data_IF_274627866572
#
_entry.id   IF_274627866572
#
_cell.length_a   1.000
_cell.length_b   1.000
_cell.length_c   1.000
_cell.angle_alpha   90.00
_cell.angle_beta   90.00
_cell.angle_gamma   90.00
#
_symmetry.space_group_name_H-M   'P 1'
#
loop_
_entity.id
_entity.type
_entity.pdbx_description
1 polymer ?
#
# COMPACT_ATOMS: atom_id res chain seq x y z
N UNK A 1 -67.02 57.54 53.69
CA UNK A 1 -65.62 57.93 54.43
C UNK A 1 -64.37 57.79 53.32
N UNK A 2 -63.88 58.94 53.30
CA UNK A 2 -62.95 59.30 52.64
C UNK A 2 -62.05 58.11 51.43
N UNK A 3 -61.54 58.76 50.40
CA UNK A 3 -61.22 60.03 49.97
C UNK A 3 -60.58 59.40 48.43
N UNK A 4 -60.89 60.58 47.29
CA UNK A 4 -60.33 61.09 45.96
C UNK A 4 -58.73 59.96 45.34
N UNK A 5 -58.18 59.40 44.34
CA UNK A 5 -57.59 60.42 43.34
C UNK A 5 -57.63 59.77 42.19
N UNK A 6 -57.49 61.06 41.18
CA UNK A 6 -57.45 60.82 39.71
C UNK A 6 -55.70 60.79 38.77
N UNK A 7 -55.59 60.64 37.62
CA UNK A 7 -54.80 61.40 36.76
C UNK A 7 -53.92 60.17 36.54
N UNK A 8 -53.67 60.73 35.18
CA UNK A 8 -54.17 60.87 33.72
C UNK A 8 -53.10 60.41 32.60
N UNK A 9 -53.39 60.67 31.50
CA UNK A 9 -53.15 59.79 30.04
C UNK A 9 -52.04 61.11 29.59
N UNK A 10 -50.89 60.04 29.01
CA UNK A 10 -50.67 60.73 27.74
C UNK A 10 -49.99 60.42 26.33
N UNK A 11 -50.62 60.75 25.68
CA UNK A 11 -50.42 60.91 24.49
C UNK A 11 -49.74 61.83 23.50
N UNK A 12 -49.23 61.31 22.43
CA UNK A 12 -48.01 62.15 21.76
C UNK A 12 -48.00 62.10 20.02
N UNK A 13 -47.42 62.91 19.18
CA UNK A 13 -47.72 63.45 17.86
C UNK A 13 -46.29 64.13 17.63
N UNK A 14 -46.01 63.73 15.99
CA UNK A 14 -46.46 64.00 15.08
C UNK A 14 -45.73 62.98 13.53
N UNK A 15 -45.43 63.16 12.62
CA UNK A 15 -45.97 63.35 11.79
C UNK A 15 -45.83 63.10 10.60
N UNK A 16 -45.89 63.30 9.18
CA UNK A 16 -45.96 62.86 7.83
C UNK A 16 -44.56 62.12 7.58
N UNK A 17 -43.73 61.82 6.35
CA UNK A 17 -44.15 61.79 4.86
C UNK A 17 -43.92 60.96 4.53
N UNK A 18 -44.51 60.61 2.92
CA UNK A 18 -45.07 59.41 1.69
C UNK A 18 -43.88 58.81 1.37
N UNK A 19 -43.38 57.56 1.46
CA UNK A 19 -42.80 57.49 0.06
C UNK A 19 -42.63 55.77 -0.16
N UNK A 20 -43.24 55.40 -1.38
CA UNK A 20 -43.65 54.54 -1.74
C UNK A 20 -42.31 53.52 -1.43
N UNK A 21 -41.74 52.47 -0.98
CA UNK A 21 -41.39 51.17 -1.22
C UNK A 21 -41.65 49.90 -1.44
N UNK A 22 -42.06 49.87 -2.66
CA UNK A 22 -42.86 48.62 -3.55
C UNK A 22 -41.46 47.57 -2.93
N UNK A 23 -41.27 46.89 -1.95
CA UNK A 23 -40.46 45.75 -1.83
C UNK A 23 -41.03 44.83 -3.08
N UNK A 24 -39.81 45.20 -4.34
CA UNK A 24 -39.62 43.90 -5.35
C UNK A 24 -39.77 42.48 -4.36
N UNK A 25 -40.06 41.78 -3.97
CA UNK A 25 -39.61 40.45 -4.20
C UNK A 25 -40.39 40.21 -5.52
N UNK A 26 -39.02 40.04 -6.27
CA UNK A 26 -38.83 39.52 -7.65
C UNK A 26 -38.40 38.07 -7.00
N UNK A 27 -40.18 37.44 -6.82
CA UNK A 27 -40.00 35.86 -6.74
C UNK A 27 -38.88 35.34 -7.71
N UNK A 28 -37.67 34.95 -7.27
CA UNK A 28 -36.94 34.36 -8.08
C UNK A 28 -37.52 33.15 -8.23
N UNK A 29 -37.80 33.15 -10.07
CA UNK A 29 -38.73 32.24 -10.29
C UNK A 29 -37.68 30.42 -9.84
N UNK A 30 -38.11 29.53 -9.12
CA UNK A 30 -37.70 28.60 -8.57
C UNK A 30 -38.11 27.11 -10.30
N UNK A 31 -36.91 26.26 -10.22
CA UNK A 31 -37.46 25.29 -11.20
C UNK A 31 -36.17 25.07 -11.90
N UNK A 32 -35.48 24.52 -12.27
CA UNK A 32 -34.23 23.35 -12.73
C UNK A 32 -33.16 24.37 -13.54
N UNK A 33 -32.31 25.01 -12.85
CA UNK A 33 -31.26 25.88 -13.62
C UNK A 33 -30.36 24.73 -14.64
N UNK A 34 -29.82 23.82 -15.01
CA UNK A 34 -29.16 22.73 -15.84
C UNK A 34 -29.51 23.31 -16.78
N UNK A 35 -29.07 24.26 -18.12
CA UNK A 35 -29.08 24.37 -19.59
C UNK A 35 -29.43 22.47 -20.44
N UNK A 36 -28.53 21.44 -19.64
CA UNK A 36 -28.93 19.73 -20.24
C UNK A 36 -29.86 19.44 -20.05
N UNK A 37 -30.88 19.52 -19.12
CA UNK A 37 -32.11 19.22 -18.63
C UNK A 37 -33.57 19.35 -19.60
N UNK A 38 -34.00 17.80 -19.47
CA UNK A 38 -35.22 17.85 -20.45
C UNK A 38 -36.32 19.34 -20.09
N UNK A 39 -36.47 19.77 -18.61
CA UNK A 39 -37.25 20.58 -18.00
C UNK A 39 -36.85 22.15 -18.04
N UNK A 40 -35.25 22.54 -18.11
CA UNK A 40 -34.58 23.84 -18.01
C UNK A 40 -35.54 24.80 -18.16
N UNK A 41 -35.44 25.70 -17.59
CA UNK A 41 -36.33 27.00 -16.74
C UNK A 41 -34.89 27.98 -17.08
N UNK A 42 -34.75 28.69 -18.36
CA UNK A 42 -34.35 29.57 -18.68
C UNK A 42 -34.60 30.78 -17.37
N UNK A 43 -35.51 30.83 -16.95
CA UNK A 43 -36.52 32.49 -16.14
C UNK A 43 -35.85 32.07 -14.81
N UNK A 44 -35.53 31.57 -14.28
CA UNK A 44 -35.13 30.36 -13.08
C UNK A 44 -33.78 30.98 -13.08
N UNK A 45 -34.14 31.23 -11.40
CA UNK A 45 -32.60 31.95 -10.90
C UNK A 45 -32.32 30.96 -9.23
N UNK A 46 -32.74 30.39 -8.78
CA UNK A 46 -32.65 29.57 -8.10
C UNK A 46 -32.72 27.84 -8.75
N UNK A 47 -31.78 26.65 -8.52
CA UNK A 47 -32.57 25.71 -8.73
C UNK A 47 -33.26 25.23 -7.28
N UNK A 48 -34.78 24.46 -7.86
CA UNK A 48 -35.30 23.66 -6.77
C UNK A 48 -35.22 22.07 -6.52
N UNK A 49 -33.94 21.62 -7.59
CA UNK A 49 -34.46 20.06 -7.12
C UNK A 49 -34.88 19.47 -8.69
N UNK A 50 -35.50 20.34 -9.09
CA UNK A 50 -36.44 19.44 -10.02
C UNK A 50 -35.92 18.86 -11.61
N UNK A 51 -34.74 19.20 -11.57
CA UNK A 51 -33.85 18.91 -12.97
C UNK A 51 -34.64 17.23 -13.23
N UNK A 52 -34.92 17.20 -14.78
CA UNK A 52 -35.39 15.89 -15.17
C UNK A 52 -34.19 15.71 -16.60
N UNK A 53 -33.77 14.35 -16.27
CA UNK A 53 -33.11 14.14 -17.94
C UNK A 53 -33.63 12.62 -18.31
N UNK A 54 -33.26 12.48 -19.48
CA UNK A 54 -34.31 11.53 -20.20
C UNK A 54 -36.04 10.58 -19.52
N UNK A 55 -36.32 11.91 -18.98
CA UNK A 55 -37.29 11.71 -18.56
C UNK A 55 -37.52 11.18 -16.55
N UNK A 56 -36.69 11.14 -15.79
CA UNK A 56 -36.46 11.40 -14.34
C UNK A 56 -35.76 11.76 -13.97
N UNK A 57 -36.45 12.81 -12.57
CA UNK A 57 -35.61 13.20 -12.02
C UNK A 57 -34.49 12.62 -10.60
N UNK A 58 -33.31 12.97 -10.87
CA UNK A 58 -32.19 12.58 -9.93
C UNK A 58 -32.68 12.70 -8.40
N UNK A 59 -33.33 13.77 -8.12
CA UNK A 59 -33.80 14.13 -6.55
C UNK A 59 -35.05 13.60 -6.19
N UNK A 60 -35.81 13.36 -7.02
CA UNK A 60 -37.31 12.28 -6.38
C UNK A 60 -37.04 11.31 -5.29
N UNK A 61 -37.12 11.41 -4.26
CA UNK A 61 -37.37 10.27 -3.21
C UNK A 61 -38.54 9.26 -2.94
N UNK A 62 -39.36 9.14 -4.03
CA UNK A 62 -39.51 8.43 -4.60
C UNK A 62 -40.09 7.79 -5.85
N UNK A 63 -38.83 7.89 -6.44
CA UNK A 63 -38.40 7.54 -7.96
C UNK A 63 -36.89 7.54 -8.11
N UNK A 64 -36.38 7.53 -7.07
CA UNK A 64 -34.73 7.48 -7.01
C UNK A 64 -34.42 6.45 -8.25
N UNK A 65 -34.06 6.89 -9.36
CA UNK A 65 -33.97 6.52 -10.28
C UNK A 65 -32.59 5.26 -10.42
N UNK A 66 -32.58 4.35 -10.58
CA UNK A 66 -31.61 3.40 -10.89
C UNK A 66 -30.57 3.45 -11.98
N UNK A 67 -30.28 4.76 -12.40
CA UNK A 67 -30.10 5.58 -13.41
C UNK A 67 -28.67 5.00 -14.05
N UNK A 68 -28.61 4.37 -15.32
CA UNK A 68 -28.03 3.90 -16.04
C UNK A 68 -27.27 5.01 -16.85
N UNK A 69 -27.35 6.51 -16.76
CA UNK A 69 -27.07 7.69 -17.10
C UNK A 69 -26.28 8.10 -16.16
N UNK A 70 -25.10 9.03 -16.63
CA UNK A 70 -24.37 9.73 -15.64
C UNK A 70 -24.58 10.91 -16.15
N UNK A 71 -23.47 12.16 -15.64
CA UNK A 71 -23.70 13.50 -16.12
C UNK A 71 -24.09 13.66 -17.35
N UNK A 72 -24.65 15.00 -17.82
CA UNK A 72 -24.88 14.80 -19.20
C UNK A 72 -26.20 14.27 -20.00
N UNK A 73 -26.30 12.71 -18.84
CA UNK A 73 -27.52 11.92 -19.79
C UNK A 73 -26.75 10.87 -20.64
N UNK A 74 -25.12 10.97 -20.45
CA UNK A 74 -24.56 9.70 -21.29
C UNK A 74 -24.79 8.41 -20.48
N UNK A 75 -24.98 7.11 -21.47
CA UNK A 75 -25.29 5.70 -20.98
C UNK A 75 -24.21 5.49 -19.42
N UNK A 76 -24.20 4.95 -19.10
CA UNK A 76 -23.16 4.32 -17.95
C UNK A 76 -22.91 2.50 -18.04
N UNK A 77 -21.60 2.09 -18.25
CA UNK A 77 -20.39 3.11 -17.78
C UNK A 77 -19.82 3.91 -18.84
N UNK A 78 -19.12 5.08 -18.27
CA UNK A 78 -18.57 6.32 -19.04
C UNK A 78 -17.30 5.86 -19.11
N UNK A 79 -16.27 6.10 -20.28
CA UNK A 79 -15.02 5.41 -20.95
C UNK A 79 -14.33 6.50 -20.31
N UNK A 80 -13.56 5.89 -19.37
CA UNK A 80 -11.74 6.46 -19.41
C UNK A 80 -10.40 5.83 -19.22
N UNK A 81 -10.17 7.16 -20.44
CA UNK A 81 -9.04 6.67 -21.84
C UNK A 81 -7.93 7.83 -22.40
N UNK A 82 -6.81 7.12 -22.66
CA UNK A 82 -6.28 8.14 -23.55
C UNK A 82 -5.09 8.63 -22.56
N UNK A 83 -4.94 10.05 -22.24
CA UNK A 83 -4.19 10.87 -21.81
C UNK A 83 -4.69 11.79 -20.88
N UNK A 84 -4.84 12.02 -19.68
CA UNK A 84 -5.10 12.86 -18.97
C UNK A 84 -3.64 14.05 -18.97
N UNK A 85 -3.89 15.34 -19.31
CA UNK A 85 -3.15 16.49 -19.35
C UNK A 85 -3.70 17.83 -18.62
N UNK A 86 -4.82 17.76 -17.81
CA UNK A 86 -5.39 18.76 -17.12
C UNK A 86 -5.72 18.02 -15.86
N UNK A 87 -6.32 18.77 -14.72
CA UNK A 87 -6.89 18.01 -13.43
C UNK A 87 -8.48 17.78 -14.13
N UNK A 88 -8.36 16.56 -13.34
CA UNK A 88 -9.81 15.82 -13.25
C UNK A 88 -10.08 15.15 -11.77
N UNK A 89 -11.59 15.14 -11.57
CA UNK A 89 -11.84 14.36 -10.95
C UNK A 89 -13.26 13.70 -11.53
N UNK A 90 -13.06 12.01 -10.75
CA UNK A 90 -14.09 11.03 -11.45
C UNK A 90 -15.47 11.17 -9.99
N UNK A 91 -16.08 11.76 -9.99
CA UNK A 91 -17.27 12.10 -9.46
C UNK A 91 -17.99 10.72 -9.02
N UNK A 92 -18.79 10.39 -7.78
CA UNK A 92 -19.70 9.58 -7.71
C UNK A 92 -21.04 9.83 -8.35
N UNK A 93 -21.54 9.10 -9.07
CA UNK A 93 -22.64 9.18 -10.03
C UNK A 93 -23.49 8.60 -10.02
N UNK A 94 -23.57 7.45 -9.10
CA UNK A 94 -24.51 6.39 -8.85
C UNK A 94 -24.89 6.10 -7.62
N UNK A 95 -25.98 6.35 -7.37
CA UNK A 95 -26.61 6.24 -5.85
C UNK A 95 -26.72 4.42 -5.43
N UNK A 96 -26.73 3.64 -6.69
CA UNK A 96 -26.63 2.54 -6.33
C UNK A 96 -25.16 1.64 -6.41
N UNK A 97 -24.64 1.52 -5.24
CA UNK A 97 -23.55 1.10 -4.98
C UNK A 97 -23.10 -0.17 -5.21
N UNK A 98 -23.63 -0.95 -6.91
CA UNK A 98 -23.38 -2.01 -7.40
C UNK A 98 -22.98 -1.78 -8.87
N UNK A 99 -23.49 -0.35 -8.91
CA UNK A 99 -23.81 -0.07 -11.03
C UNK A 99 -22.06 0.31 -10.86
N UNK A 100 -21.62 0.06 -12.33
CA UNK A 100 -20.38 0.52 -12.99
C UNK A 100 -20.70 1.78 -13.43
N UNK A 101 -19.89 2.78 -13.14
CA UNK A 101 -20.10 3.87 -13.01
C UNK A 101 -18.68 4.38 -14.50
N UNK A 102 -18.30 3.91 -14.27
CA UNK A 102 -16.79 3.85 -15.51
C UNK A 102 -15.88 2.68 -15.59
N UNK A 103 -15.77 2.59 -16.84
CA UNK A 103 -14.73 1.68 -17.55
C UNK A 103 -13.32 1.97 -17.90
N UNK A 104 -12.57 1.15 -18.27
CA UNK A 104 -11.25 1.01 -19.05
C UNK A 104 -11.10 0.29 -19.85
N UNK A 105 -10.63 0.06 -21.50
CA UNK A 105 -11.01 -0.77 -22.60
C UNK A 105 -9.53 -1.11 -23.03
N UNK A 106 -9.03 -0.37 -22.85
CA UNK A 106 -7.26 -0.08 -23.26
C UNK A 106 -6.29 0.71 -22.01
N UNK A 107 -6.38 2.29 -22.03
CA UNK A 107 -4.93 2.61 -21.43
C UNK A 107 -5.79 3.79 -20.81
N UNK A 108 -5.49 4.22 -19.52
CA UNK A 108 -5.90 5.46 -18.77
C UNK A 108 -4.30 6.30 -18.60
N UNK A 109 -3.98 7.48 -19.00
CA UNK A 109 -2.75 7.88 -18.44
C UNK A 109 -2.64 8.84 -17.57
N UNK A 110 -2.16 9.70 -16.78
CA UNK A 110 -2.29 10.09 -16.09
C UNK A 110 -1.55 11.11 -15.70
N UNK A 111 -1.71 12.15 -15.98
CA UNK A 111 -0.30 13.21 -15.96
C UNK A 111 -0.01 14.74 -16.17
N UNK A 112 -1.62 14.37 -14.94
CA UNK A 112 -2.03 15.81 -14.16
C UNK A 112 -2.84 15.37 -12.79
N UNK A 113 -3.28 16.06 -12.02
CA UNK A 113 -3.83 15.78 -11.00
C UNK A 113 -5.27 15.08 -11.03
N UNK A 114 -5.14 13.56 -10.93
CA UNK A 114 -6.72 12.94 -10.71
C UNK A 114 -7.53 12.35 -9.57
N UNK A 115 -8.15 12.73 -9.04
CA UNK A 115 -9.23 12.72 -7.88
C UNK A 115 -10.13 11.61 -7.90
N UNK A 116 -10.33 10.35 -7.57
CA UNK A 116 -11.69 9.46 -7.64
C UNK A 116 -12.26 9.78 -6.33
N UNK A 117 -13.57 9.95 -6.41
CA UNK A 117 -14.23 10.06 -5.85
C UNK A 117 -14.53 8.68 -4.31
N UNK A 118 -15.13 8.76 -2.83
CA UNK A 118 -15.50 7.64 -2.31
C UNK A 118 -16.51 7.07 -3.12
N UNK A 119 -16.79 5.62 -3.05
CA UNK A 119 -18.13 4.93 -3.59
C UNK A 119 -17.73 4.47 -5.25
N UNK A 120 -17.18 5.48 -5.64
CA UNK A 120 -16.93 5.24 -7.62
C UNK A 120 -16.72 3.56 -8.14
N UNK A 121 -17.34 3.01 -8.50
CA UNK A 121 -16.93 1.73 -9.65
C UNK A 121 -16.33 1.56 -10.67
N UNK A 122 -15.08 1.49 -11.02
CA UNK A 122 -14.69 1.37 -12.33
C UNK A 122 -13.90 -0.09 -12.67
N UNK A 123 -14.67 -0.59 -14.02
CA UNK A 123 -14.34 -1.66 -14.82
C UNK A 123 -13.01 -1.50 -15.61
N UNK A 124 -12.17 -2.46 -14.73
CA UNK A 124 -11.12 -3.11 -15.74
C UNK A 124 -11.27 -4.02 -16.50
N UNK A 125 -11.69 -3.62 -17.97
CA UNK A 125 -11.86 -4.58 -18.95
C UNK A 125 -10.83 -5.53 -19.28
N UNK A 126 -10.42 -6.59 -20.40
CA UNK A 126 -9.27 -7.54 -20.83
C UNK A 126 -8.58 -6.44 -21.11
N UNK A 127 -7.26 -7.01 -21.00
CA UNK A 127 -5.86 -6.10 -20.86
C UNK A 127 -5.90 -4.94 -20.73
N UNK A 128 -6.20 -4.01 -19.93
CA UNK A 128 -6.33 -2.82 -19.49
C UNK A 128 -5.90 -2.53 -18.31
N UNK A 129 -5.11 -0.78 -18.41
CA UNK A 129 -4.11 -0.50 -17.24
C UNK A 129 -4.33 0.89 -17.01
N UNK A 130 -4.16 1.61 -15.95
CA UNK A 130 -3.50 2.57 -15.47
C UNK A 130 -2.02 3.11 -15.54
N UNK A 131 -1.85 4.19 -15.68
CA UNK A 131 -0.42 4.45 -15.94
C UNK A 131 -0.48 6.25 -15.27
N UNK A 132 -0.03 6.45 -13.82
CA UNK A 132 0.16 7.54 -13.20
C UNK A 132 1.80 7.54 -13.89
N UNK A 133 2.06 9.02 -14.97
CA UNK A 133 3.67 9.55 -15.56
C UNK A 133 3.87 9.82 -14.44
N UNK A 134 5.35 10.43 -14.60
CA UNK A 134 6.03 11.11 -13.60
C UNK A 134 5.78 12.82 -13.46
N UNK A 135 4.43 12.99 -13.86
CA UNK A 135 3.93 14.33 -14.03
C UNK A 135 2.51 14.41 -13.22
N UNK A 136 2.20 13.28 -13.06
CA UNK A 136 0.44 12.93 -12.68
C UNK A 136 1.01 12.84 -10.87
N UNK A 137 -0.91 12.49 -10.62
CA UNK A 137 -1.12 12.39 -9.25
C UNK A 137 -2.65 11.10 -9.12
N UNK A 138 -2.66 10.22 -8.93
CA UNK A 138 -3.98 9.83 -8.38
C UNK A 138 -4.34 9.42 -7.11
N UNK A 139 -4.99 9.86 -6.62
CA UNK A 139 -5.73 9.98 -5.25
C UNK A 139 -7.07 9.41 -5.41
N UNK A 140 -6.96 7.95 -4.94
CA UNK A 140 -8.58 7.02 -4.41
C UNK A 140 -8.55 7.15 -3.53
N UNK A 141 -9.08 8.10 -2.71
CA UNK A 141 -9.29 7.79 -1.38
C UNK A 141 -10.80 8.25 -1.22
N UNK A 142 -11.21 6.85 -0.56
CA UNK A 142 -12.60 6.00 -0.49
C UNK A 142 -12.71 6.33 1.26
N UNK A 143 -14.10 5.74 1.53
CA UNK A 143 -14.49 5.78 3.33
C UNK A 143 -14.40 4.41 3.46
N UNK A 144 -14.60 4.19 5.05
CA UNK A 144 -14.79 2.52 5.31
C UNK A 144 -16.08 2.03 4.91
N UNK A 145 -17.28 2.81 4.50
CA UNK A 145 -18.70 2.54 3.90
C UNK A 145 -18.56 2.11 2.21
N UNK A 146 -18.18 3.57 1.80
CA UNK A 146 -18.26 4.15 0.68
C UNK A 146 -16.59 3.96 -0.19
N UNK A 147 -16.47 2.42 -0.49
CA UNK A 147 -15.13 2.03 -1.13
C UNK A 147 -14.92 2.44 -2.23
N UNK A 148 -13.73 2.63 -2.76
CA UNK A 148 -13.80 2.86 -4.19
C UNK A 148 -13.23 1.27 -4.89
N UNK A 149 -14.05 1.08 -6.15
CA UNK A 149 -13.83 0.00 -6.74
C UNK A 149 -12.94 -0.32 -7.86
N UNK A 150 -11.73 -0.79 -8.24
CA UNK A 150 -11.10 -0.97 -9.30
C UNK A 150 -10.97 -2.68 -9.19
N UNK A 151 -11.45 -3.14 -10.07
CA UNK A 151 -12.26 -4.66 -10.66
C UNK A 151 -11.90 -5.26 -12.11
N UNK A 152 -11.56 -5.90 -11.96
CA UNK A 152 -11.80 -6.39 -13.86
C UNK A 152 -13.26 -7.00 -14.16
N UNK A 153 -13.65 -6.64 -15.28
CA UNK A 153 -15.14 -6.89 -16.18
C UNK A 153 -14.83 -8.64 -16.25
N UNK A 154 -14.36 -9.53 -15.96
CA UNK A 154 -14.25 -10.67 -15.75
C UNK A 154 -13.67 -11.23 -14.27
N UNK A 155 -14.08 -12.43 -13.47
CA UNK A 155 -13.25 -12.56 -11.78
C UNK A 155 -12.29 -13.65 -12.78
N UNK A 156 -11.59 -13.04 -13.27
CA UNK A 156 -10.77 -14.02 -13.85
C UNK A 156 -9.12 -13.06 -13.41
N UNK A 157 -8.08 -14.08 -12.45
CA UNK A 157 -6.85 -13.79 -12.46
C UNK A 157 -6.06 -13.01 -13.15
N UNK A 158 -5.65 -11.96 -13.53
CA UNK A 158 -4.89 -11.06 -14.56
C UNK A 158 -5.84 -10.87 -16.23
N UNK A 159 -6.96 -10.36 -15.45
CA UNK A 159 -8.07 -9.95 -16.69
C UNK A 159 -7.03 -8.76 -17.49
N UNK A 160 -7.32 -7.85 -16.43
CA UNK A 160 -6.10 -6.62 -16.94
C UNK A 160 -4.77 -6.62 -16.35
N UNK A 161 -4.31 -5.24 -16.71
CA UNK A 161 -2.82 -5.57 -16.78
C UNK A 161 -2.24 -4.82 -15.50
N UNK A 162 -2.41 -3.91 -15.09
CA UNK A 162 -1.62 -3.18 -13.79
C UNK A 162 -1.93 -1.61 -13.76
N UNK A 163 -2.20 -1.43 -12.24
CA UNK A 163 -2.10 0.37 -12.05
C UNK A 163 -0.64 0.49 -12.01
N UNK A 164 0.34 1.62 -12.55
CA UNK A 164 1.46 1.47 -12.29
C UNK A 164 1.44 3.20 -11.52
N UNK A 165 2.50 3.39 -10.86
CA UNK A 165 2.76 4.81 -10.85
C UNK A 165 3.89 4.90 -10.96
N UNK A 166 4.71 5.81 -12.09
CA UNK A 166 5.92 6.53 -12.33
C UNK A 166 5.88 7.70 -11.44
N UNK A 167 4.98 8.28 -10.76
CA UNK A 167 5.29 9.52 -10.32
C UNK A 167 5.60 9.16 -9.11
N UNK A 168 6.67 10.23 -8.19
CA UNK A 168 6.56 10.55 -6.96
C UNK A 168 5.75 11.67 -6.29
N UNK A 169 4.50 12.14 -6.78
CA UNK A 169 3.71 12.98 -5.89
C UNK A 169 3.17 12.50 -4.59
N UNK A 170 3.10 12.96 -4.04
CA UNK A 170 2.58 12.88 -2.73
C UNK A 170 0.97 12.98 -2.29
N UNK A 171 0.52 12.86 -3.48
CA UNK A 171 -1.27 12.39 -3.93
C UNK A 171 -1.29 11.18 -4.32
N UNK A 172 -0.51 10.53 -4.61
CA UNK A 172 -0.48 8.95 -5.44
C UNK A 172 -1.23 8.43 -4.11
N UNK A 173 -2.50 8.08 -3.87
CA UNK A 173 -2.92 7.29 -2.74
C UNK A 173 -4.22 6.23 -3.49
N UNK A 174 -3.97 4.80 -2.84
CA UNK A 174 -5.23 3.91 -2.58
C UNK A 174 -5.64 3.56 -1.32
N UNK A 175 -6.93 4.51 -0.61
CA UNK A 175 -7.33 4.76 0.82
C UNK A 175 -8.87 4.27 0.39
N UNK A 176 -9.22 2.98 1.37
CA UNK A 176 -10.19 2.41 1.41
C UNK A 176 -10.43 2.26 0.20
N UNK A 177 -9.78 1.22 -1.24
CA UNK A 177 -10.03 0.49 -2.10
C UNK A 177 -10.06 -0.34 -2.04
N UNK A 178 -11.15 -1.08 -3.13
CA UNK A 178 -11.02 -2.83 -3.27
C UNK A 178 -10.35 -2.97 -4.74
N UNK A 179 -9.28 -3.76 -5.38
CA UNK A 179 -8.52 -4.16 -6.01
C UNK A 179 -8.71 -5.08 -6.83
N UNK A 180 -8.94 -6.07 -7.69
CA UNK A 180 -8.79 -7.11 -8.34
C UNK A 180 -8.97 -7.60 -9.76
N UNK A 181 -8.19 -8.95 -9.87
CA UNK A 181 -8.16 -9.31 -11.04
C UNK A 181 -7.16 -8.57 -11.97
N UNK A 182 -6.33 -8.10 -11.33
CA UNK A 182 -5.13 -7.52 -11.84
C UNK A 182 -3.84 -8.17 -12.10
N UNK A 183 -2.84 -7.83 -13.02
CA UNK A 183 -1.51 -8.30 -12.84
C UNK A 183 -1.18 -9.40 -14.55
N UNK A 184 -1.94 -8.90 -15.18
CA UNK A 184 -2.62 -9.60 -16.79
C UNK A 184 -0.71 -9.64 -17.57
N UNK A 185 0.26 -8.28 -17.36
CA UNK A 185 0.81 -8.05 -17.79
C UNK A 185 2.42 -9.12 -17.65
N UNK A 186 2.98 -9.61 -18.79
CA UNK A 186 4.32 -10.17 -18.59
C UNK A 186 5.35 -9.24 -17.87
N UNK A 187 5.59 -8.11 -18.16
CA UNK A 187 6.55 -7.40 -18.07
C UNK A 187 5.82 -6.36 -16.92
N UNK A 188 5.09 -6.47 -16.44
CA UNK A 188 4.98 -5.57 -15.31
C UNK A 188 4.70 -6.84 -13.93
N UNK A 189 5.44 -6.39 -12.99
CA UNK A 189 5.55 -7.98 -12.28
C UNK A 189 4.59 -7.55 -10.95
N UNK A 190 3.69 -6.79 -11.19
CA UNK A 190 2.19 -6.90 -9.83
C UNK A 190 1.29 -6.20 -10.41
N UNK A 191 -0.08 -6.24 -10.16
CA UNK A 191 -1.06 -5.65 -10.07
C UNK A 191 -1.50 -4.10 -9.55
N UNK A 192 -0.69 -3.79 -8.60
CA UNK A 192 -0.30 -2.41 -8.11
C UNK A 192 1.45 -2.51 -8.17
N UNK A 193 2.05 -1.33 -8.90
CA UNK A 193 3.44 -1.47 -9.23
C UNK A 193 3.88 0.06 -8.81
N UNK A 194 4.85 0.31 -8.47
CA UNK A 194 5.36 1.26 -8.13
C UNK A 194 7.04 1.28 -8.58
N UNK A 195 7.08 2.31 -9.49
CA UNK A 195 8.32 2.50 -10.24
C UNK A 195 9.12 3.25 -10.12
N UNK A 196 10.37 3.26 -10.11
CA UNK A 196 11.95 3.65 -9.79
C UNK A 196 11.47 4.31 -8.36
N UNK A 197 11.74 5.88 -8.62
CA UNK A 197 11.64 6.75 -7.25
C UNK A 197 10.31 7.03 -6.74
N UNK A 198 9.35 6.35 -7.69
CA UNK A 198 7.75 6.58 -7.22
C UNK A 198 7.83 6.65 -5.45
N UNK A 199 6.20 7.08 -5.44
CA UNK A 199 5.69 7.27 -4.08
C UNK A 199 4.37 6.90 -3.80
N UNK A 200 4.03 6.28 -3.01
CA UNK A 200 2.29 5.96 -2.67
C UNK A 200 1.74 5.02 -1.39
N UNK A 201 1.16 6.02 -1.47
CA UNK A 201 0.61 5.89 0.26
C UNK A 201 -0.64 4.55 0.23
N UNK A 202 -1.12 3.64 1.06
CA UNK A 202 -1.94 2.34 0.53
C UNK A 202 -2.35 2.68 1.91
N UNK A 203 -3.51 2.12 2.18
CA UNK A 203 -4.25 2.06 3.90
C UNK A 203 -5.32 1.73 3.38
N UNK A 204 -5.86 0.73 4.59
CA UNK A 204 -7.13 -0.12 4.78
C UNK A 204 -7.88 -0.39 3.49
N UNK A 205 -6.83 -0.67 2.43
CA UNK A 205 -7.26 -1.27 0.97
C UNK A 205 -7.06 -2.54 0.88
N UNK A 206 -7.99 -3.14 -0.14
CA UNK A 206 -8.00 -4.95 -0.39
C UNK A 206 -7.30 -5.10 -2.05
N UNK A 207 -6.34 -5.81 -1.69
CA UNK A 207 -5.78 -6.29 -3.27
C UNK A 207 -6.33 -8.12 -3.51
N UNK A 208 -6.86 -7.78 -4.14
CA UNK A 208 -7.44 -9.93 -4.27
C UNK A 208 -7.10 -10.10 -5.73
N UNK A 209 -7.22 -11.51 -5.79
CA UNK A 209 -7.44 -12.00 -7.13
C UNK A 209 -6.07 -12.11 -7.71
N UNK A 210 -4.66 -11.34 -7.77
CA UNK A 210 -4.21 -10.62 -8.97
C UNK A 210 -3.13 -11.99 -9.35
N UNK A 211 -2.71 -12.51 -11.03
CA UNK A 211 -2.00 -13.19 -11.43
C UNK A 211 0.06 -13.04 -11.10
N UNK A 212 0.01 -11.81 -10.93
CA UNK A 212 1.43 -11.39 -10.57
C UNK A 212 1.20 -11.01 -9.17
N UNK A 213 2.15 -10.19 -8.55
CA UNK A 213 2.21 -10.16 -7.47
C UNK A 213 1.30 -8.87 -6.91
N UNK A 214 0.93 -8.92 -5.77
CA UNK A 214 0.01 -7.74 -5.43
C UNK A 214 0.24 -6.33 -5.62
N UNK A 215 1.41 -6.04 -4.62
CA UNK A 215 2.16 -4.88 -4.69
C UNK A 215 3.56 -4.99 -5.00
N UNK A 216 4.21 -4.61 -6.01
CA UNK A 216 5.55 -4.36 -6.61
C UNK A 216 6.33 -3.27 -6.56
N UNK A 217 7.18 -3.03 -5.57
CA UNK A 217 8.19 -2.12 -5.32
C UNK A 217 9.31 -2.36 -6.11
N UNK A 218 9.85 -1.73 -7.42
CA UNK A 218 10.39 -2.29 -8.48
C UNK A 218 12.19 -2.09 -8.46
N UNK A 219 12.15 -0.80 -7.08
CA UNK A 219 13.60 -0.09 -7.46
C UNK A 219 13.62 -0.13 -5.96
N UNK A 220 14.95 0.35 -5.34
CA UNK A 220 15.22 0.54 -3.83
C UNK A 220 14.74 2.02 -3.25
N UNK A 221 14.57 2.77 -4.76
CA UNK A 221 14.22 3.95 -4.64
C UNK A 221 12.93 4.68 -4.12
N UNK A 222 11.73 3.16 -4.48
CA UNK A 222 10.43 3.72 -4.34
C UNK A 222 9.94 3.38 -2.80
N UNK A 223 8.65 4.13 -2.68
CA UNK A 223 8.11 4.52 -1.29
C UNK A 223 6.91 3.98 -1.37
N UNK A 224 6.43 3.31 -0.19
CA UNK A 224 5.02 3.42 0.71
C UNK A 224 4.77 4.32 1.90
N UNK A 225 4.94 5.23 1.75
CA UNK A 225 4.38 6.06 2.95
C UNK A 225 3.33 5.50 3.65
N UNK A 226 3.36 5.46 5.36
CA UNK A 226 2.26 5.88 5.61
C UNK A 226 1.74 4.34 5.48
N UNK A 227 1.89 3.18 5.35
CA UNK A 227 1.60 1.75 4.90
C UNK A 227 0.83 0.87 6.20
N UNK A 228 -0.43 0.81 5.31
CA UNK A 228 -1.50 -0.16 7.36
C UNK A 228 -2.56 -0.32 6.89
N UNK A 229 -3.06 -1.04 7.71
CA UNK A 229 -4.65 -2.09 7.62
C UNK A 229 -4.60 -2.42 6.27
N UNK A 230 -4.16 -2.90 5.58
CA UNK A 230 -4.39 -3.26 4.47
C UNK A 230 -4.83 -5.33 4.23
N UNK A 231 -5.25 -5.39 3.34
CA UNK A 231 -5.67 -6.94 3.41
C UNK A 231 -4.77 -7.47 1.83
N UNK A 232 -4.61 -9.07 1.60
CA UNK A 232 -4.14 -9.12 0.41
C UNK A 232 -4.32 -10.69 0.20
N UNK A 233 -4.64 -11.78 -0.57
CA UNK A 233 -5.40 -12.66 -1.10
C UNK A 233 -4.97 -13.01 -2.14
N UNK A 234 -5.58 -14.21 -2.71
CA UNK A 234 -5.43 -15.09 -3.74
C UNK A 234 -4.49 -15.01 -4.83
N UNK A 235 -3.26 -14.15 -4.80
CA UNK A 235 -2.37 -14.20 -5.60
C UNK A 235 -1.38 -15.81 -6.45
N UNK A 236 -1.28 -15.58 -7.41
CA UNK A 236 -0.30 -16.72 -8.09
C UNK A 236 0.63 -16.56 -7.74
N UNK A 237 1.51 -15.48 -6.89
CA UNK A 237 2.83 -15.29 -6.51
C UNK A 237 2.50 -14.17 -5.36
N UNK A 238 3.83 -13.67 -4.85
CA UNK A 238 3.77 -13.14 -3.48
C UNK A 238 2.94 -11.85 -3.40
N UNK A 239 1.71 -11.75 -2.58
CA UNK A 239 1.08 -10.53 -2.24
C UNK A 239 1.88 -9.34 -2.25
N UNK A 240 2.93 -9.19 -1.67
CA UNK A 240 3.69 -8.29 -1.88
C UNK A 240 5.54 -8.47 -2.21
N UNK A 241 5.83 -7.82 -2.94
CA UNK A 241 7.42 -8.14 -3.52
C UNK A 241 8.39 -6.55 -3.20
N UNK A 242 9.15 -6.67 -2.49
CA UNK A 242 10.31 -5.52 -2.30
C UNK A 242 11.78 -5.55 -3.27
N UNK A 243 12.05 -4.58 -3.44
CA UNK A 243 13.36 -4.10 -3.58
C UNK A 243 14.26 -4.62 -3.01
N UNK A 244 14.43 -3.92 -1.36
CA UNK A 244 15.96 -3.91 -0.52
C UNK A 244 14.71 -4.23 0.90
N UNK A 245 15.89 -4.44 2.06
CA UNK A 245 14.67 -4.44 3.31
C UNK A 245 14.87 -2.94 4.02
N UNK A 246 15.44 -2.27 3.45
CA UNK A 246 15.15 -0.48 3.92
C UNK A 246 13.91 -0.41 3.35
N UNK A 247 13.26 -1.20 2.44
CA UNK A 247 11.83 -0.72 2.09
C UNK A 247 10.44 -1.60 3.13
N UNK A 248 11.53 -2.29 3.75
CA UNK A 248 10.65 -3.58 4.44
C UNK A 248 10.38 -3.16 5.73
N UNK A 249 10.52 -1.82 6.62
CA UNK A 249 10.57 -1.53 7.57
C UNK A 249 9.61 -0.39 7.49
N UNK A 250 8.88 -0.31 6.10
CA UNK A 250 7.44 0.67 5.57
C UNK A 250 6.21 -0.15 6.13
N UNK A 251 6.82 -1.54 6.13
CA UNK A 251 5.47 -2.78 6.47
C UNK A 251 4.85 -2.51 7.93
N UNK A 252 3.72 -2.97 7.98
CA UNK A 252 3.58 -3.29 9.57
C UNK A 252 2.48 -4.19 9.67
N UNK A 253 2.15 -4.46 11.14
CA UNK A 253 1.51 -5.60 11.59
C UNK A 253 -0.06 -5.47 11.67
N UNK A 254 -0.52 -4.29 10.95
CA UNK A 254 -1.81 -4.49 10.84
C UNK A 254 -2.37 -4.96 9.65
N UNK A 255 -1.61 -4.73 9.02
CA UNK A 255 -1.94 -5.37 7.26
C UNK A 255 -1.86 -7.19 7.38
N UNK A 256 -2.56 -7.57 7.10
CA UNK A 256 -3.49 -8.96 6.94
C UNK A 256 -3.44 -9.45 5.61
N UNK A 257 -3.02 -11.20 5.63
CA UNK A 257 -2.76 -11.56 4.24
C UNK A 257 -3.76 -13.24 4.05
N UNK A 258 -4.46 -13.09 3.79
CA UNK A 258 -5.26 -14.35 3.36
C UNK A 258 -4.72 -15.77 2.97
N UNK A 259 -5.38 -16.86 2.91
CA UNK A 259 -4.21 -18.04 2.72
C UNK A 259 -4.33 -18.74 1.29
N UNK A 260 -5.08 -17.83 0.44
CA UNK A 260 -5.76 -18.58 -0.79
C UNK A 260 -4.22 -18.40 -2.09
N UNK A 261 -3.03 -17.23 -1.65
CA UNK A 261 -1.85 -17.02 -2.27
C UNK A 261 -1.44 -18.39 -2.89
N UNK A 262 -1.00 -18.25 -4.28
CA UNK A 262 -0.09 -19.92 -4.34
C UNK A 262 1.84 -19.89 -3.64
N UNK A 263 2.11 -18.49 -3.00
CA UNK A 263 3.43 -18.37 -2.15
C UNK A 263 2.85 -17.06 -1.22
N UNK A 264 3.10 -18.02 0.36
CA UNK A 264 2.53 -17.10 1.27
C UNK A 264 3.68 -16.77 2.13
N UNK A 265 4.52 -16.07 1.35
CA UNK A 265 6.20 -15.17 1.71
C UNK A 265 5.79 -13.73 1.22
N UNK A 266 6.53 -12.91 1.99
CA UNK A 266 7.01 -11.26 1.72
C UNK A 266 8.22 -11.30 0.47
N UNK A 267 7.92 -11.18 -0.44
CA UNK A 267 9.29 -11.01 -1.28
C UNK A 267 10.33 -10.02 -1.16
N UNK A 268 11.20 -10.34 -1.15
CA UNK A 268 12.57 -9.17 -1.06
C UNK A 268 14.01 -9.39 -2.11
N UNK A 269 13.67 -8.98 -3.11
CA UNK A 269 14.53 -8.98 -3.90
C UNK A 269 16.41 -9.17 -3.58
N UNK A 270 16.76 -8.17 -3.10
CA UNK A 270 18.18 -7.86 -2.56
C UNK A 270 18.97 -6.99 -3.39
N UNK A 271 19.61 -5.83 -2.95
CA UNK A 271 20.29 -4.96 -3.15
C UNK A 271 21.11 -4.41 -2.01
N UNK A 272 22.16 -3.20 -2.66
CA UNK A 272 23.43 -3.00 -1.55
C UNK A 272 22.11 -1.67 -0.99
N UNK A 273 22.45 -1.49 0.40
CA UNK A 273 21.75 -0.23 0.93
C UNK A 273 22.04 -0.04 2.06
N UNK A 274 22.10 1.61 2.45
CA UNK A 274 23.19 2.01 3.92
C UNK A 274 21.78 2.81 4.68
N UNK A 275 20.73 2.69 4.75
CA UNK A 275 20.27 3.31 5.30
C UNK A 275 19.76 2.29 6.39
N UNK A 276 19.43 2.71 8.10
CA UNK A 276 18.76 2.05 9.11
C UNK A 276 17.42 1.45 9.04
N UNK A 277 17.03 0.12 9.52
CA UNK A 277 15.68 -0.46 9.29
C UNK A 277 15.49 -1.45 10.47
N UNK A 278 14.26 -1.31 10.73
CA UNK A 278 13.66 -2.30 11.68
C UNK A 278 12.66 -3.15 10.60
N UNK A 279 13.05 -4.29 10.33
CA UNK A 279 12.01 -5.82 9.95
C UNK A 279 10.97 -5.99 10.68
N UNK A 280 9.56 -5.38 10.20
CA UNK A 280 8.67 -5.74 11.83
C UNK A 280 7.99 -6.91 11.27
N UNK A 281 7.27 -7.77 12.74
CA UNK A 281 7.12 -8.84 12.59
C UNK A 281 5.81 -9.00 11.78
N UNK A 282 5.68 -9.22 10.71
CA UNK A 282 4.58 -9.95 9.97
C UNK A 282 3.96 -11.49 10.53
N UNK A 283 2.94 -11.60 9.86
CA UNK A 283 2.18 -13.33 9.95
C UNK A 283 2.60 -13.54 9.26
N UNK A 284 3.06 -13.45 7.96
CA UNK A 284 3.65 -14.06 6.65
C UNK A 284 5.57 -13.75 6.91
N UNK A 285 6.43 -14.80 6.75
CA UNK A 285 7.49 -14.95 5.88
C UNK A 285 7.92 -14.25 5.23
N UNK A 286 9.16 -13.73 5.05
CA UNK A 286 10.05 -12.51 4.10
C UNK A 286 10.80 -13.73 2.98
N UNK A 287 10.96 -14.01 2.08
CA UNK A 287 11.45 -14.40 0.99
C UNK A 287 13.04 -13.50 0.88
N UNK A 288 13.70 -14.12 0.64
CA UNK A 288 15.10 -13.56 -0.15
C UNK A 288 15.67 -14.04 -0.83
N UNK A 289 16.14 -13.29 -2.18
CA UNK A 289 15.91 -13.87 -3.30
C UNK A 289 17.37 -14.23 -3.93
N UNK A 290 18.34 -12.55 -3.59
CA UNK A 290 19.67 -12.50 -4.11
C UNK A 290 20.68 -12.61 -3.23
N UNK A 291 21.50 -11.48 -3.24
CA UNK A 291 22.30 -10.99 -2.18
C UNK A 291 22.23 -9.69 -1.33
N UNK A 292 22.28 -9.62 -0.55
CA UNK A 292 21.96 -8.44 0.36
C UNK A 292 23.07 -7.67 0.85
N UNK A 293 23.34 -6.32 0.78
CA UNK A 293 24.45 -5.94 1.51
C UNK A 293 24.38 -4.75 2.06
N UNK A 294 24.58 -4.65 3.57
CA UNK A 294 24.02 -3.55 4.35
C UNK A 294 25.30 -2.78 4.62
N UNK A 295 25.69 -1.40 3.45
CA UNK A 295 26.60 -0.84 3.34
C UNK A 295 26.65 0.19 4.20
N UNK A 296 25.41 0.32 4.93
CA UNK A 296 25.20 2.04 6.03
C UNK A 296 24.37 1.73 6.92
N UNK A 297 24.12 2.14 7.93
CA UNK A 297 23.04 2.29 9.09
C UNK A 297 23.01 0.82 9.74
N UNK A 298 22.33 0.70 10.29
CA UNK A 298 21.79 -0.80 10.95
C UNK A 298 20.16 -1.56 11.00
N UNK A 299 20.87 -2.22 10.41
CA UNK A 299 19.06 -3.69 9.72
C UNK A 299 18.97 -4.39 11.56
N UNK A 300 18.29 -4.26 12.09
CA UNK A 300 17.49 -5.02 12.79
C UNK A 300 16.60 -5.80 12.38
N UNK A 301 15.51 -7.06 12.78
CA UNK A 301 14.69 -8.06 12.78
C UNK A 301 14.17 -8.46 13.92
N UNK A 302 13.01 -8.01 14.08
CA UNK A 302 12.17 -7.76 15.45
C UNK A 302 12.39 -9.02 15.76
N UNK A 303 11.36 -9.55 16.92
CA UNK A 303 10.72 -10.34 17.48
C UNK A 303 10.29 -11.52 16.84
N UNK A 304 10.29 -12.80 16.57
CA UNK A 304 9.25 -13.55 16.08
C UNK A 304 9.48 -14.07 14.67
N UNK A 305 10.24 -12.61 13.68
CA UNK A 305 10.63 -12.54 12.04
C UNK A 305 11.20 -14.03 12.05
N UNK A 306 11.03 -14.23 10.47
CA UNK A 306 11.37 -15.41 10.01
C UNK A 306 11.72 -14.89 9.21
N UNK A 307 12.94 -15.86 7.97
CA UNK A 307 13.55 -15.11 7.27
C UNK A 307 13.68 -16.87 5.97
N UNK A 308 13.10 -16.77 4.98
CA UNK A 308 13.58 -17.88 3.88
C UNK A 308 14.24 -17.86 3.13
N UNK A 309 15.93 -18.42 3.57
CA UNK A 309 16.64 -18.02 2.17
C UNK A 309 16.51 -18.40 0.50
N UNK A 310 16.53 -18.07 -0.07
CA UNK A 310 16.18 -18.68 -1.30
C UNK A 310 17.81 -19.13 -1.70
N UNK A 311 17.39 -20.02 -2.76
CA UNK A 311 19.29 -20.82 -3.38
C UNK A 311 20.80 -19.85 -3.95
N UNK A 312 21.47 -19.79 -3.05
CA UNK A 312 22.73 -19.18 -3.23
C UNK A 312 22.45 -17.60 -2.07
N UNK A 313 21.54 -17.68 -1.79
CA UNK A 313 21.36 -16.18 -1.28
C UNK A 313 22.11 -15.74 0.13
N UNK A 314 22.63 -14.77 0.51
CA UNK A 314 23.58 -13.98 1.21
C UNK A 314 23.19 -12.68 2.02
N UNK A 315 23.60 -12.39 3.46
CA UNK A 315 22.96 -11.46 4.21
C UNK A 315 24.80 -10.93 4.31
N UNK A 316 25.36 -9.44 4.00
CA UNK A 316 26.59 -9.13 4.02
C UNK A 316 26.28 -7.73 4.99
N UNK A 317 26.82 -7.55 6.18
CA UNK A 317 27.44 -6.18 7.03
C UNK A 317 28.68 -5.64 6.87
N UNK A 318 28.45 -4.83 5.51
CA UNK A 318 30.16 -4.34 4.68
C UNK A 318 30.40 -3.10 6.40
N UNK A 319 31.78 -2.85 6.43
CA UNK A 319 32.30 -2.19 7.12
C UNK A 319 31.69 -1.05 7.84
N UNK A 320 30.48 -0.20 7.78
CA UNK A 320 30.02 0.46 8.04
C UNK A 320 28.07 0.73 8.72
N UNK A 321 27.72 -0.62 7.98
CA UNK A 321 26.54 -1.29 8.31
C UNK A 321 27.04 -2.03 9.37
N UNK A 322 25.47 -2.78 9.96
CA UNK A 322 25.60 -3.74 11.16
C UNK A 322 24.21 -4.20 11.24
N UNK A 323 23.95 -5.51 11.49
CA UNK A 323 22.81 -6.10 11.82
C UNK A 323 22.80 -7.22 12.96
N UNK A 324 21.41 -6.31 13.75
CA UNK A 324 20.94 -7.79 14.51
C UNK A 324 19.89 -8.66 14.16
N UNK A 325 19.42 -9.65 15.01
CA UNK A 325 18.39 -10.66 14.67
C UNK A 325 17.64 -10.39 16.16
N UNK A 326 16.84 -10.02 16.46
CA UNK A 326 16.57 -9.44 17.96
C UNK A 326 15.32 -10.95 18.63
N UNK A 327 15.54 -12.12 18.65
CA UNK A 327 14.38 -12.50 19.01
C UNK A 327 14.64 -13.04 20.91
N UNK A 328 13.48 -13.25 21.05
CA UNK A 328 12.88 -13.69 22.57
C UNK A 328 12.69 -15.31 22.53
N UNK A 329 12.69 -15.32 24.05
CA UNK A 329 12.45 -16.71 24.69
C UNK A 329 10.95 -17.27 23.56
N UNK A 330 10.27 -16.10 23.63
CA UNK A 330 9.04 -16.76 23.17
C UNK A 330 8.85 -16.28 21.72
N UNK A 331 9.47 -15.69 21.05
CA UNK A 331 9.75 -15.07 19.48
C UNK A 331 10.92 -14.79 19.05
N UNK A 332 11.53 -16.12 18.94
CA UNK A 332 12.48 -16.72 18.26
C UNK A 332 12.94 -16.03 17.03
N UNK A 333 13.63 -15.28 16.37
CA UNK A 333 13.60 -14.96 14.85
C UNK A 333 14.56 -16.47 14.27
N UNK A 334 14.15 -16.33 12.75
CA UNK A 334 14.17 -17.95 12.55
C UNK A 334 15.05 -17.58 10.84
N UNK A 335 15.79 -18.43 10.72
CA UNK A 335 16.83 -18.05 9.41
C UNK A 335 16.80 -19.66 8.74
N UNK A 336 16.51 -19.58 7.26
CA UNK A 336 16.34 -21.20 6.83
C UNK A 336 15.86 -21.27 5.00
N UNK A 337 16.93 -22.13 4.75
CA UNK A 337 16.35 -22.42 3.51
C UNK A 337 15.37 -23.03 3.11
N UNK A 338 15.18 -22.00 1.81
CA UNK A 338 13.65 -22.55 1.36
C UNK A 338 13.72 -24.18 0.72
N UNK A 339 14.82 -24.95 0.46
CA UNK A 339 14.65 -26.30 0.72
C UNK A 339 15.52 -26.94 1.95
N UNK A 340 15.72 -28.21 2.33
CA UNK A 340 16.16 -28.51 3.61
C UNK A 340 17.61 -29.22 3.19
N UNK A 341 18.03 -28.41 2.41
CA UNK A 341 19.53 -29.15 1.92
C UNK A 341 20.41 -28.31 2.44
N UNK A 342 21.28 -28.88 3.11
CA UNK A 342 22.66 -28.36 3.73
C UNK A 342 23.54 -27.42 2.31
N UNK A 343 23.83 -26.06 2.75
CA UNK A 343 24.16 -25.51 2.15
C UNK A 343 23.65 -24.70 0.80
N UNK A 344 22.38 -24.66 1.11
CA UNK A 344 21.01 -24.16 0.37
C UNK A 344 21.53 -22.72 0.11
N UNK A 345 21.64 -22.14 0.86
CA UNK A 345 21.86 -20.90 1.23
C UNK A 345 23.23 -20.62 1.68
N UNK A 346 24.05 -19.61 1.13
CA UNK A 346 25.42 -18.98 1.20
C UNK A 346 26.01 -18.65 2.53
N UNK A 347 25.93 -17.86 3.37
CA UNK A 347 26.18 -17.51 4.33
C UNK A 347 25.39 -15.92 4.86
N UNK A 348 25.77 -15.88 6.83
CA UNK A 348 25.35 -14.35 6.75
C UNK A 348 27.22 -14.19 6.93
N UNK A 349 27.72 -13.01 6.75
CA UNK A 349 28.80 -12.43 6.33
C UNK A 349 28.91 -11.04 7.25
N UNK A 350 29.71 -11.09 8.57
CA UNK A 350 29.38 -9.27 9.23
C UNK A 350 31.30 -9.00 8.93
N UNK A 351 31.77 -7.67 8.02
CA UNK A 351 32.70 -7.20 8.12
C UNK A 351 32.98 -6.01 9.00
N UNK A 352 32.17 -5.37 9.43
CA UNK A 352 32.02 -4.25 10.11
C UNK A 352 32.24 -4.41 11.82
N UNK A 353 33.17 -4.09 12.42
CA UNK A 353 33.37 -3.66 14.06
C UNK A 353 32.66 -3.21 14.77
N UNK A 354 31.23 -3.13 14.32
CA UNK A 354 29.79 -2.67 14.67
C UNK A 354 29.74 -3.42 16.38
N UNK A 355 28.95 -2.68 17.32
CA UNK A 355 28.74 -2.73 18.66
C UNK A 355 27.35 -3.81 18.31
N UNK A 356 26.35 -3.25 17.46
CA UNK A 356 25.44 -3.56 16.95
C UNK A 356 25.04 -5.07 15.95
N UNK A 357 26.18 -5.41 15.83
CA UNK A 357 26.31 -7.00 15.20
C UNK A 357 25.22 -7.90 16.76
N UNK A 358 24.64 -8.48 16.70
CA UNK A 358 24.24 -9.21 17.60
C UNK A 358 22.95 -10.01 17.41
N UNK A 359 23.53 -11.54 17.42
CA UNK A 359 22.04 -12.52 17.40
C UNK A 359 21.37 -12.73 18.13
N UNK A 360 20.33 -12.57 19.00
CA UNK A 360 19.72 -13.03 20.29
C UNK A 360 18.39 -14.11 19.52
N UNK A 361 18.07 -15.17 20.64
CA UNK A 361 17.63 -16.40 20.50
C UNK A 361 16.69 -16.84 19.03
N UNK A 362 17.95 -16.67 17.95
CA UNK A 362 17.82 -17.06 16.61
C UNK A 362 18.13 -18.69 16.47
N UNK A 363 17.48 -19.17 15.36
CA UNK A 363 17.46 -20.53 15.19
C UNK A 363 17.93 -20.15 13.27
N UNK A 364 19.14 -21.21 12.99
CA UNK A 364 19.82 -20.70 11.59
C UNK A 364 20.12 -22.24 10.87
N UNK A 365 19.13 -22.48 9.77
CA UNK A 365 19.42 -23.76 9.45
C UNK A 365 19.90 -23.83 7.84
N UNK A 366 20.39 -24.92 7.43
CA UNK A 366 20.51 -25.05 5.98
C UNK A 366 21.32 -24.78 5.08
N UNK A 367 22.00 -23.57 5.92
CA UNK A 367 23.28 -22.67 4.82
C UNK A 367 24.49 -22.74 5.01
N UNK A 368 25.29 -22.16 4.67
CA UNK A 368 26.90 -22.58 4.55
C UNK A 368 27.52 -22.93 3.01
N UNK A 369 26.48 -22.68 2.14
CA UNK A 369 26.77 -23.00 0.85
C UNK A 369 27.74 -21.97 -0.06
N UNK A 370 28.31 -20.96 0.77
CA UNK A 370 29.59 -20.00 0.67
C UNK A 370 31.01 -20.78 0.26
N UNK A 371 31.45 -20.62 -1.08
CA UNK A 371 32.51 -21.47 -1.51
C UNK A 371 33.94 -21.08 -0.64
N UNK A 372 34.18 -19.31 -0.54
CA UNK A 372 35.14 -18.66 -0.17
C UNK A 372 34.59 -18.54 1.13
N UNK A 373 33.67 -18.53 2.03
CA UNK A 373 33.37 -18.92 3.54
C UNK A 373 33.11 -19.95 4.18
N UNK A 374 34.12 -20.71 5.72
CA UNK A 374 34.38 -21.88 5.73
C UNK A 374 33.22 -22.02 6.85
N UNK A 375 31.82 -21.18 6.83
CA UNK A 375 30.72 -21.26 7.89
C UNK A 375 29.45 -20.73 7.12
N UNK A 376 28.77 -21.40 8.18
CA UNK A 376 27.08 -20.77 7.67
C UNK A 376 27.05 -19.21 7.89
N UNK A 377 28.02 -18.82 9.01
CA UNK A 377 28.04 -17.56 9.79
C UNK A 377 29.55 -17.06 9.90
N UNK A 378 29.62 -16.11 9.44
CA UNK A 378 31.15 -15.75 8.67
C UNK A 378 31.52 -14.19 9.42
N UNK A 379 32.94 -14.22 10.44
CA UNK A 379 33.28 -13.08 10.80
C UNK A 379 34.45 -12.66 10.14
N UNK A 380 34.85 -11.58 9.65
CA UNK A 380 35.72 -11.43 8.26
C UNK A 380 36.09 -10.17 8.88
N UNK A 381 36.70 -10.07 9.93
CA UNK A 381 37.60 -8.43 9.99
C UNK A 381 36.24 -7.34 10.72
N UNK A 382 35.28 -8.25 11.13
CA UNK A 382 34.51 -7.04 12.12
C UNK A 382 34.14 -8.03 13.36
N UNK A 383 32.80 -7.69 13.90
CA UNK A 383 32.36 -7.97 15.44
C UNK A 383 30.97 -8.81 15.21
N UNK A 384 30.91 -9.32 15.92
CA UNK A 384 29.67 -10.35 16.41
C UNK A 384 29.64 -10.67 17.96
N UNK A 385 28.30 -10.57 18.91
CA UNK A 385 27.89 -11.03 19.79
C UNK A 385 27.05 -12.07 19.79
N UNK A 386 26.42 -12.88 20.32
CA UNK A 386 25.59 -13.47 20.53
C UNK A 386 25.26 -14.41 21.38
N UNK A 387 23.76 -14.54 21.83
CA UNK A 387 23.01 -15.25 23.14
C UNK A 387 22.13 -16.18 22.70
N UNK A 388 22.11 -17.48 23.20
CA UNK A 388 20.72 -18.23 22.56
C UNK A 388 20.26 -18.70 21.76
N UNK A 389 21.06 -18.42 20.54
CA UNK A 389 21.33 -18.74 19.37
C UNK A 389 21.56 -20.67 18.89
N UNK A 390 21.24 -20.86 17.66
CA UNK A 390 20.97 -22.43 17.24
C UNK A 390 21.20 -22.42 15.77
N UNK A 391 22.49 -23.01 14.72
CA UNK A 391 23.08 -23.01 14.11
C UNK A 391 23.44 -24.79 13.67
N UNK A 392 22.15 -25.36 13.11
CA UNK A 392 22.15 -26.30 12.61
C UNK A 392 21.89 -27.10 10.82
N UNK A 393 22.19 -28.09 10.82
CA UNK A 393 22.09 -28.54 9.43
C UNK A 393 23.11 -27.76 8.17
N UNK A 394 23.80 -27.33 8.55
CA UNK A 394 24.63 -26.40 7.76
C UNK A 394 25.91 -27.86 7.22
N UNK A 395 25.84 -26.82 5.38
CA UNK A 395 27.01 -27.45 4.44
C UNK A 395 28.97 -27.68 5.27
N UNK A 396 28.60 -26.83 5.89
CA UNK A 396 30.09 -26.36 6.81
C UNK A 396 30.34 -26.22 7.96
N UNK A 397 31.17 -25.51 8.48
CA UNK A 397 31.35 -25.04 10.00
C UNK A 397 29.47 -24.31 10.31
N UNK A 398 29.56 -24.22 11.47
CA UNK A 398 28.36 -23.51 12.28
C UNK A 398 28.47 -22.11 12.01
N UNK A 399 30.13 -21.69 13.12
CA UNK A 399 30.43 -20.43 12.94
C UNK A 399 31.91 -20.46 13.21
N UNK A 400 32.58 -19.42 12.15
CA UNK A 400 33.86 -19.33 12.05
C UNK A 400 34.25 -17.36 12.21
N UNK A 401 35.54 -17.42 12.05
CA UNK A 401 36.23 -16.01 12.07
C UNK A 401 37.08 -16.06 11.32
N UNK A 402 38.03 -14.93 10.53
CA UNK A 402 39.05 -14.42 10.06
C UNK A 402 40.37 -14.55 10.97
N UNK A 403 41.53 -14.07 10.79
CA UNK A 403 42.16 -13.94 12.12
C UNK A 403 42.26 -12.34 12.59
N UNK A 404 41.25 -11.11 12.08
CA UNK A 404 40.74 -10.11 12.38
C UNK A 404 39.55 -9.88 13.21
N UNK A 405 38.68 -10.67 12.91
CA UNK A 405 37.14 -10.72 13.84
C UNK A 405 37.04 -11.25 14.93
N UNK A 406 35.75 -10.37 15.52
CA UNK A 406 35.77 -11.02 17.06
C UNK A 406 34.54 -11.16 17.41
N UNK A 407 34.62 -12.14 18.19
CA UNK A 407 33.52 -13.18 18.16
C UNK A 407 33.08 -12.79 20.14
N UNK A 408 32.15 -12.48 20.66
CA UNK A 408 31.55 -12.37 22.18
C UNK A 408 30.76 -13.77 21.85
N UNK A 409 30.48 -14.60 23.00
CA UNK A 409 29.92 -15.99 23.16
C UNK A 409 29.27 -15.41 24.53
N UNK A 410 28.18 -14.44 23.93
CA UNK A 410 27.18 -14.18 25.77
C UNK A 410 26.40 -15.12 26.21
N UNK A 411 26.54 -17.04 25.48
CA UNK A 411 26.17 -18.31 26.08
C UNK A 411 25.00 -18.66 25.69
N UNK A 412 24.08 -19.99 26.34
CA UNK A 412 23.10 -20.62 25.34
C UNK A 412 23.48 -20.83 24.27
N UNK A 413 24.84 -20.65 23.32
CA UNK A 413 24.67 -20.82 22.08
C UNK A 413 24.79 -22.31 21.50
N UNK A 414 24.12 -23.21 20.49
CA UNK A 414 24.79 -24.51 20.53
C UNK A 414 24.45 -24.77 18.50
N UNK A 415 25.26 -25.84 18.36
CA UNK A 415 24.94 -26.19 17.17
C UNK A 415 24.54 -27.55 17.03
N UNK A 416 24.43 -28.49 15.92
CA UNK A 416 24.18 -29.42 15.78
C UNK A 416 24.17 -29.95 14.03
N UNK A 417 24.40 -31.11 13.58
CA UNK A 417 24.77 -31.53 12.16
C UNK A 417 25.41 -30.41 11.28
N UNK A 418 25.79 -29.55 11.67
CA UNK A 418 27.16 -29.37 10.62
C UNK A 418 28.44 -30.05 10.42
N UNK A 419 27.98 -30.10 8.82
CA UNK A 419 29.28 -30.62 8.19
C UNK A 419 30.54 -30.54 8.34
N UNK A 420 31.42 -29.41 9.03
CA UNK A 420 32.24 -29.61 9.36
C UNK A 420 32.69 -29.06 11.09
N UNK A 421 31.49 -28.93 11.70
CA UNK A 421 31.26 -28.95 13.19
C UNK A 421 30.95 -27.60 13.45
N UNK A 422 31.08 -27.23 14.70
CA UNK A 422 30.97 -25.84 15.09
C UNK A 422 31.25 -24.96 14.94
N UNK A 423 32.63 -24.92 14.85
CA UNK A 423 34.14 -24.03 14.87
C UNK A 423 34.00 -23.00 15.33
N UNK A 424 33.56 -22.03 16.20
CA UNK A 424 33.12 -21.24 16.96
C UNK A 424 32.66 -21.77 18.83
N UNK A 425 31.75 -22.08 17.98
CA UNK A 425 30.10 -22.86 18.87
C UNK A 425 30.51 -23.87 19.46
N UNK A 426 30.14 -24.17 20.97
CA UNK A 426 30.50 -25.42 21.49
C UNK A 426 29.35 -27.04 20.86
#
# INVERSE_FOLDING_TARGET
>A
MNIKKKYVMKVSKLMMIVLSVIVLMACKREGCTDQNADNYDKNAKNDDGSCVYNGVNPNDPNNPGGGTTGPGGQELPIRLSGKETSNLVIEDISSDPNVVEYYIDDNWRIAADVVIEPGVRIEMRQDAYILVESNGSLDATGTPNDKIQILGGDDVKGHWKYIKYESNETNNKLIHCNIAHGGGAWNAQGMVTVQGSANLTVQNSSFTMGKEYGLFVSHREGKLPDFKDNYFDAFEKQPISLHTFGQSGTLDNTTTFGSNNDMNDIRVHGDNYSNSVNVPKLNLPYYLANVFEITGGHTSFSPGVTLIMGQDTRIIASDQGSLSLDGTVTDSVRVYGASGIPGYWQSIVLESMKTENEFSYTTFNYGGGAWNNDAMIYIRGGALAMNNCYIKNGSKKALNKDNNGVFNDNGGNMHSDCQEGGGLLP
#
